data_IF_751443723673
#
_entry.id   IF_751443723673
#
_cell.length_a   1.000
_cell.length_b   1.000
_cell.length_c   1.000
_cell.angle_alpha   90.00
_cell.angle_beta   90.00
_cell.angle_gamma   90.00
#
_symmetry.space_group_name_H-M   'P 1'
#
loop_
_entity.id
_entity.type
_entity.pdbx_description
1 polymer ?
#
# COMPACT_ATOMS: atom_id res chain seq x y z
N UNK A 1 8.57 -8.75 -16.88
CA UNK A 1 8.14 -7.78 -15.73
C UNK A 1 7.09 -8.27 -16.01
N UNK A 2 5.80 -8.13 -14.80
CA UNK A 2 4.52 -7.73 -14.78
C UNK A 2 4.30 -6.02 -14.98
N UNK A 3 3.48 -5.95 -15.28
CA UNK A 3 3.13 -3.79 -15.56
C UNK A 3 1.67 -3.85 -15.18
N UNK A 4 2.08 -3.12 -14.10
CA UNK A 4 0.58 -3.10 -13.63
C UNK A 4 0.17 -1.44 -14.30
N UNK A 5 -1.57 -1.48 -14.50
CA UNK A 5 -1.78 -0.49 -15.06
C UNK A 5 -2.88 0.11 -13.91
N UNK A 6 -3.16 1.29 -13.58
CA UNK A 6 -4.12 2.10 -12.61
C UNK A 6 -5.37 2.09 -13.48
N UNK A 7 -6.39 1.51 -13.38
CA UNK A 7 -7.88 1.74 -13.61
C UNK A 7 -8.73 1.70 -12.55
N UNK A 8 -10.03 2.70 -13.24
CA UNK A 8 -11.49 3.15 -11.79
C UNK A 8 -12.41 1.73 -12.71
N UNK A 9 -12.62 0.88 -11.47
CA UNK A 9 -13.57 -0.23 -11.55
C UNK A 9 -14.95 0.96 -11.81
N UNK A 10 -15.47 0.51 -12.71
CA UNK A 10 -16.69 1.18 -12.99
C UNK A 10 -18.31 0.33 -12.67
N UNK A 11 -19.31 1.12 -12.02
CA UNK A 11 -20.16 0.11 -11.74
C UNK A 11 -20.94 -0.95 -12.41
N UNK A 12 -20.52 -0.66 -13.68
CA UNK A 12 -21.29 -1.87 -14.87
C UNK A 12 -20.29 -3.11 -14.75
N UNK A 13 -19.11 -2.96 -14.02
CA UNK A 13 -17.90 -3.78 -14.16
C UNK A 13 -16.78 -3.71 -15.33
N UNK A 14 -16.82 -2.73 -15.91
CA UNK A 14 -16.15 -1.97 -16.69
C UNK A 14 -14.55 -1.68 -16.26
N UNK A 15 -13.66 -2.05 -15.83
CA UNK A 15 -12.14 -1.29 -15.87
C UNK A 15 -11.81 -0.20 -16.74
N UNK A 16 -12.14 1.12 -16.17
CA UNK A 16 -11.45 2.19 -17.02
C UNK A 16 -10.03 2.48 -16.75
N UNK A 17 -8.48 2.50 -17.80
CA UNK A 17 -7.70 2.27 -17.65
C UNK A 17 -7.08 3.83 -17.53
N UNK A 18 -6.67 4.46 -16.57
CA UNK A 18 -6.27 6.68 -16.47
C UNK A 18 -5.25 6.32 -17.70
N UNK A 19 -4.13 5.29 -17.73
CA UNK A 19 -2.61 4.60 -18.44
C UNK A 19 -3.15 3.87 -19.65
N UNK A 20 -3.22 3.91 -21.18
CA UNK A 20 -3.83 3.03 -21.72
C UNK A 20 -2.64 2.45 -22.00
N UNK A 21 -2.43 0.87 -21.49
CA UNK A 21 -1.46 -0.22 -22.42
C UNK A 21 -1.01 0.00 -23.48
N UNK A 22 0.17 0.53 -24.07
CA UNK A 22 0.55 0.36 -25.14
C UNK A 22 0.65 -0.85 -25.87
N UNK A 23 0.13 -1.80 -25.16
CA UNK A 23 -0.10 -3.68 -25.39
C UNK A 23 -2.15 -3.26 -25.61
N UNK A 24 -2.52 -2.20 -26.72
CA UNK A 24 -3.80 -3.05 -27.05
C UNK A 24 -4.07 -4.18 -27.25
N UNK A 25 -4.25 -5.40 -26.28
CA UNK A 25 -4.47 -6.29 -26.71
C UNK A 25 -5.90 -6.76 -27.77
N UNK A 26 -5.57 -7.17 -28.37
CA UNK A 26 -6.55 -7.17 -29.82
C UNK A 26 -6.90 -8.98 -29.28
N UNK A 27 -6.88 -9.87 -28.36
CA UNK A 27 -7.05 -11.01 -27.68
C UNK A 27 -7.49 -11.06 -26.33
N UNK A 28 -8.78 -12.01 -25.85
CA UNK A 28 -8.57 -11.97 -24.35
C UNK A 28 -7.64 -12.33 -23.50
N UNK A 29 -6.98 -11.75 -22.58
CA UNK A 29 -5.93 -11.72 -22.02
C UNK A 29 -6.44 -12.08 -20.35
N UNK A 30 -5.73 -12.95 -19.62
CA UNK A 30 -5.58 -12.50 -17.78
C UNK A 30 -5.60 -11.47 -17.47
N UNK A 31 -5.90 -10.84 -16.32
CA UNK A 31 -5.69 -9.44 -15.30
C UNK A 31 -5.02 -9.95 -13.96
N UNK A 32 -4.63 -9.49 -13.48
CA UNK A 32 -4.74 -9.43 -11.91
C UNK A 32 -5.43 -7.88 -11.74
N UNK A 33 -6.35 -7.99 -10.59
CA UNK A 33 -6.57 -6.91 -10.46
C UNK A 33 -6.92 -6.92 -8.92
N UNK A 34 -6.02 -5.82 -8.59
CA UNK A 34 -5.86 -5.40 -7.12
C UNK A 34 -6.59 -4.05 -6.66
N UNK A 35 -7.62 -4.04 -5.69
CA UNK A 35 -8.62 -3.05 -5.46
C UNK A 35 -7.61 -2.28 -4.44
N UNK A 36 -7.55 -1.10 -4.65
CA UNK A 36 -6.66 0.04 -3.72
C UNK A 36 -7.46 0.88 -2.77
N UNK A 37 -9.06 0.55 -2.61
CA UNK A 37 -9.84 0.84 -1.98
C UNK A 37 -9.59 -0.10 -0.13
N UNK A 38 -9.30 0.76 0.44
CA UNK A 38 -9.55 -0.26 1.82
C UNK A 38 -10.81 -0.44 2.02
N UNK A 39 -11.14 -1.55 2.23
CA UNK A 39 -12.72 -1.92 2.79
C UNK A 39 -12.74 -1.45 4.42
N UNK A 40 -13.39 -0.33 4.44
CA UNK A 40 -13.59 0.47 5.22
C UNK A 40 -13.57 -0.91 6.88
N UNK A 41 -12.75 -0.83 7.37
CA UNK A 41 -11.79 -1.48 8.60
C UNK A 41 -13.13 -2.49 9.15
N UNK A 42 -13.56 -2.96 8.85
CA UNK A 42 -15.08 -3.81 9.55
C UNK A 42 -14.51 -4.17 11.20
N UNK A 43 -13.51 -4.10 11.43
CA UNK A 43 -12.85 -3.87 12.51
C UNK A 43 -11.31 -3.12 12.82
N UNK A 44 -11.75 -2.13 12.94
CA UNK A 44 -10.01 -0.74 12.80
C UNK A 44 -9.12 -1.24 14.53
N UNK A 45 -10.33 -2.30 15.42
CA UNK A 45 -10.05 -2.67 16.56
C UNK A 45 -9.20 -3.97 16.53
N UNK A 46 -8.82 -4.73 15.20
CA UNK A 46 -8.05 -5.88 15.01
C UNK A 46 -6.51 -5.06 13.97
N UNK A 47 -6.85 -4.32 13.40
CA UNK A 47 -5.53 -3.71 12.74
C UNK A 47 -4.25 -3.64 13.53
N UNK A 48 -3.39 -4.67 13.57
CA UNK A 48 -2.36 -4.71 13.91
C UNK A 48 -1.52 -3.51 14.57
N UNK A 49 -1.32 -2.31 13.90
CA UNK A 49 -0.99 -1.02 13.31
C UNK A 49 -1.97 -0.53 14.43
N UNK A 50 -2.86 -0.13 14.77
CA UNK A 50 -3.53 0.39 16.14
C UNK A 50 -3.49 -0.06 17.12
N UNK A 51 -3.55 -1.31 17.09
CA UNK A 51 -3.35 -1.88 18.41
C UNK A 51 -1.56 -2.16 19.04
N UNK A 52 -0.63 -1.75 17.89
CA UNK A 52 0.85 -1.65 18.40
C UNK A 52 1.04 0.07 18.45
N UNK A 53 0.05 0.96 18.15
CA UNK A 53 0.57 2.17 18.13
C UNK A 53 0.94 3.06 19.24
N UNK A 54 0.38 2.73 19.79
CA UNK A 54 0.82 3.01 22.04
C UNK A 54 1.41 2.47 22.55
N UNK A 55 2.12 0.92 22.06
CA UNK A 55 3.37 0.87 22.36
C UNK A 55 4.55 1.15 21.86
N UNK A 56 4.67 1.29 20.46
CA UNK A 56 5.52 1.58 19.73
C UNK A 56 5.96 3.41 20.15
N UNK A 57 4.98 3.88 20.01
CA UNK A 57 5.30 4.94 20.37
C UNK A 57 5.76 5.77 22.01
N UNK A 58 5.73 5.09 22.78
CA UNK A 58 6.54 4.62 23.75
C UNK A 58 7.70 4.44 23.56
N UNK A 59 8.12 3.20 22.72
CA UNK A 59 9.24 2.78 22.75
C UNK A 59 10.05 4.01 21.83
N UNK A 60 9.38 4.42 20.85
CA UNK A 60 10.25 5.44 20.43
C UNK A 60 10.56 6.70 20.80
N UNK A 61 10.22 7.02 21.79
CA UNK A 61 10.71 7.94 23.20
C UNK A 61 11.53 7.42 24.05
N UNK A 62 12.77 6.14 23.79
CA UNK A 62 13.38 5.61 24.39
C UNK A 62 14.76 6.60 24.09
N UNK A 63 15.45 6.93 24.56
CA UNK A 63 16.51 6.77 24.12
C UNK A 63 17.58 6.80 23.86
N UNK A 64 17.85 4.91 24.03
CA UNK A 64 18.38 3.53 23.44
C UNK A 64 18.07 3.62 21.80
N UNK A 65 16.46 4.13 21.12
CA UNK A 65 16.11 5.02 20.00
C UNK A 65 16.98 5.75 19.44
N UNK A 66 17.20 6.81 19.81
CA UNK A 66 17.82 8.15 19.82
C UNK A 66 20.06 7.62 19.43
N UNK A 67 19.71 6.46 20.16
CA UNK A 67 21.38 6.59 19.83
C UNK A 67 21.29 5.72 18.29
N UNK A 68 20.49 4.55 17.98
CA UNK A 68 20.40 3.80 17.22
C UNK A 68 20.48 4.63 15.74
N UNK A 69 19.21 5.24 15.86
CA UNK A 69 19.17 6.28 14.94
C UNK A 69 20.35 7.47 14.41
N UNK A 70 21.22 7.63 15.33
CA UNK A 70 22.63 8.43 15.11
C UNK A 70 23.53 7.77 14.68
N UNK A 71 23.58 6.65 14.38
CA UNK A 71 23.92 5.35 13.82
C UNK A 71 23.98 5.20 12.31
N UNK A 72 22.39 5.52 12.19
CA UNK A 72 21.93 5.50 10.67
C UNK A 72 22.01 6.34 10.00
N UNK A 73 22.28 7.48 10.96
CA UNK A 73 22.93 9.50 10.01
C UNK A 73 24.21 9.26 9.80
N UNK A 74 24.80 8.12 8.71
CA UNK A 74 25.99 8.60 8.21
C UNK A 74 26.33 9.68 7.86
N UNK A 75 27.67 10.22 8.60
CA UNK A 75 28.05 11.21 8.32
C UNK A 75 28.58 11.38 6.83
N UNK A 76 27.69 12.64 6.66
CA UNK A 76 28.00 12.79 4.85
C UNK A 76 29.42 13.19 4.61
#
# INVERSE_FOLDING_TARGET
MLRTYEAVLQPNGSLQFLDLPATTTRKPCRVLVTFTNEPLPMDTALCGASLSESALAQDWLRDEEDAAWSHLQAVK
#
